data_IF_122727714610
#
_entry.id   IF_122727714610
#
_cell.length_a   1.000
_cell.length_b   1.000
_cell.length_c   1.000
_cell.angle_alpha   90.00
_cell.angle_beta   90.00
_cell.angle_gamma   90.00
#
_symmetry.space_group_name_H-M   'P 1'
#
loop_
_entity.id
_entity.type
_entity.pdbx_description
1 polymer ?
#
# COMPACT_ATOMS: atom_id res chain seq x y z
N UNK A 1 17.00 -2.77 -0.50
CA UNK A 1 16.18 -3.86 1.15
C UNK A 1 16.93 -3.46 2.32
N UNK A 2 18.37 -2.75 2.57
CA UNK A 2 18.61 -2.57 3.95
C UNK A 2 17.93 -1.64 4.34
N UNK A 3 17.33 -0.30 3.75
CA UNK A 3 16.40 0.57 4.49
C UNK A 3 15.32 -0.11 5.23
N UNK A 4 14.73 -1.29 4.86
CA UNK A 4 13.88 -1.87 5.49
C UNK A 4 13.67 -2.02 6.70
N UNK A 5 14.97 -2.63 7.23
CA UNK A 5 15.16 -2.65 9.15
C UNK A 5 15.15 -1.42 9.38
N UNK A 6 15.56 -0.08 8.75
CA UNK A 6 15.68 1.33 9.69
C UNK A 6 14.09 1.66 9.83
N UNK A 7 13.21 1.59 8.59
CA UNK A 7 11.90 1.76 8.41
C UNK A 7 11.23 1.43 9.70
N UNK A 8 11.41 0.07 9.52
CA UNK A 8 11.00 -0.57 11.01
C UNK A 8 11.33 -0.03 12.31
N UNK A 9 12.74 0.24 12.62
CA UNK A 9 13.14 0.53 13.79
C UNK A 9 12.60 2.29 13.96
N UNK A 10 12.33 2.63 13.06
CA UNK A 10 11.61 4.13 13.53
C UNK A 10 10.23 3.57 13.11
N UNK A 11 9.63 2.82 13.66
CA UNK A 11 8.05 2.51 14.06
C UNK A 11 7.06 2.58 12.76
N UNK A 12 7.49 2.60 11.87
CA UNK A 12 6.69 2.44 10.70
C UNK A 12 6.02 1.34 10.13
N UNK A 13 5.38 0.53 9.97
CA UNK A 13 4.82 -0.49 9.76
C UNK A 13 5.24 -0.73 8.44
N UNK A 14 5.82 -2.65 8.65
CA UNK A 14 6.54 -3.25 6.89
C UNK A 14 4.56 -3.88 6.63
N UNK A 15 4.00 -3.44 5.03
CA UNK A 15 3.18 -4.67 4.67
C UNK A 15 3.96 -5.57 3.11
N UNK A 16 3.64 -6.71 2.70
CA UNK A 16 3.69 -7.27 1.77
C UNK A 16 2.51 -6.26 0.58
N UNK A 17 3.62 -6.25 -0.73
CA UNK A 17 3.21 -5.80 -1.49
C UNK A 17 3.28 -6.58 -3.36
N UNK A 18 4.11 -6.54 -3.43
CA UNK A 18 4.89 -7.90 -4.25
C UNK A 18 5.98 -8.08 -4.59
N UNK A 19 6.93 -8.96 -4.86
CA UNK A 19 8.25 -9.48 -5.38
C UNK A 19 8.83 -8.38 -6.67
N UNK A 20 7.45 -9.38 -7.66
CA UNK A 20 7.89 -8.69 -9.32
C UNK A 20 6.86 -6.96 -9.28
N UNK A 21 5.65 -7.35 -9.29
CA UNK A 21 4.57 -6.08 -9.32
C UNK A 21 4.71 -6.58 -11.12
N UNK A 22 4.71 -7.42 -11.26
CA UNK A 22 4.15 -8.04 -12.92
C UNK A 22 3.14 -8.49 -12.86
N UNK A 23 1.83 -7.41 -13.76
CA UNK A 23 0.46 -8.63 -13.26
C UNK A 23 0.55 -9.53 -14.11
N UNK A 24 0.66 -9.73 -15.06
CA UNK A 24 1.13 -10.71 -16.03
C UNK A 24 1.16 -12.60 -15.04
N UNK A 25 2.31 -11.82 -14.43
CA UNK A 25 3.04 -13.16 -13.39
C UNK A 25 1.93 -13.23 -12.36
N UNK A 26 1.94 -12.05 -11.67
CA UNK A 26 1.52 -12.84 -10.28
C UNK A 26 -0.56 -12.82 -10.04
N UNK A 27 -0.81 -12.73 -11.32
CA UNK A 27 -2.26 -12.41 -11.27
C UNK A 27 -2.44 -13.33 -12.44
N UNK A 28 -1.08 -14.52 -12.84
CA UNK A 28 -1.90 -15.76 -13.88
C UNK A 28 -2.69 -16.66 -12.72
N UNK A 29 -2.55 -17.22 -11.37
CA UNK A 29 -3.03 -17.86 -10.97
C UNK A 29 -2.97 -17.45 -9.57
N UNK A 30 -4.39 -17.93 -8.77
CA UNK A 30 -3.66 -17.72 -7.02
C UNK A 30 -2.38 -18.22 -6.62
N UNK A 31 -2.28 -19.70 -6.93
CA UNK A 31 -0.67 -19.97 -6.62
C UNK A 31 0.73 -18.95 -6.70
N UNK A 32 0.28 -18.52 -8.28
CA UNK A 32 1.10 -17.53 -8.54
C UNK A 32 1.56 -16.46 -7.80
N UNK A 33 0.47 -15.91 -7.59
CA UNK A 33 0.34 -14.75 -6.36
C UNK A 33 1.27 -15.08 -5.29
N UNK A 34 0.87 -16.24 -4.49
CA UNK A 34 1.32 -16.51 -3.33
C UNK A 34 2.78 -16.80 -3.18
N UNK A 35 3.10 -17.18 -4.37
CA UNK A 35 4.15 -17.76 -4.48
C UNK A 35 5.48 -16.36 -5.25
N UNK A 36 4.85 -15.24 -5.49
CA UNK A 36 5.63 -14.29 -5.38
C UNK A 36 5.50 -13.58 -4.09
N UNK A 37 4.33 -13.59 -3.37
CA UNK A 37 4.66 -13.18 -1.65
C UNK A 37 5.67 -13.88 -0.74
N UNK A 38 5.30 -15.46 -1.38
CA UNK A 38 7.24 -15.91 -0.59
C UNK A 38 7.84 -15.50 -0.94
N UNK A 39 8.31 -15.60 -1.96
CA UNK A 39 9.60 -14.86 -2.62
C UNK A 39 9.30 -13.14 -1.88
N UNK A 40 8.94 -12.43 -1.85
CA UNK A 40 9.03 -11.04 -1.10
C UNK A 40 9.35 -11.58 0.69
N UNK A 41 8.88 -12.42 0.97
CA UNK A 41 9.26 -12.78 2.66
C UNK A 41 10.30 -12.99 2.83
N UNK A 42 11.10 -14.32 1.82
CA UNK A 42 12.36 -14.48 2.18
C UNK A 42 13.20 -13.60 2.07
N UNK A 43 12.82 -12.30 0.80
CA UNK A 43 13.82 -11.43 0.72
C UNK A 43 13.88 -10.37 1.99
N UNK A 44 12.74 -10.21 2.77
CA UNK A 44 12.49 -9.53 4.24
C UNK A 44 12.88 -10.19 5.36
N UNK A 45 13.79 -11.26 5.16
CA UNK A 45 13.78 -11.93 6.43
C UNK A 45 15.25 -11.64 6.90
N UNK A 46 16.13 -11.17 6.13
CA UNK A 46 17.71 -10.77 6.67
C UNK A 46 17.36 -9.20 7.24
N UNK A 47 16.62 -8.36 7.41
CA UNK A 47 15.80 -7.08 7.99
C UNK A 47 15.05 -6.98 8.64
N UNK A 48 13.84 -7.67 9.23
CA UNK A 48 12.64 -7.96 10.05
C UNK A 48 11.93 -9.07 9.93
N UNK A 49 11.28 -9.29 10.85
CA UNK A 49 10.77 -10.90 11.54
C UNK A 49 9.40 -10.38 10.63
N UNK A 50 9.55 -11.11 9.83
CA UNK A 50 8.48 -11.59 8.25
C UNK A 50 7.59 -12.49 9.17
N UNK A 51 7.50 -13.25 10.60
CA UNK A 51 6.20 -13.42 11.11
C UNK A 51 5.60 -12.82 11.78
N UNK A 52 5.84 -11.34 11.78
CA UNK A 52 5.29 -10.30 12.21
C UNK A 52 4.39 -9.87 11.16
N UNK A 53 4.51 -9.67 9.77
CA UNK A 53 4.20 -8.83 8.68
C UNK A 53 2.89 -9.47 8.58
N UNK A 54 1.67 -9.15 8.77
CA UNK A 54 0.21 -9.52 8.74
C UNK A 54 -0.78 -8.75 8.20
N UNK A 55 -0.15 -7.54 7.33
CA UNK A 55 -0.82 -6.87 6.41
C UNK A 55 -0.14 -6.94 5.02
N UNK A 56 -1.06 -6.85 4.10
CA UNK A 56 -0.75 -7.08 2.82
C UNK A 56 -1.64 -5.66 1.67
N UNK A 57 -0.87 -4.97 0.76
CA UNK A 57 -1.98 -4.37 -0.44
C UNK A 57 -1.85 -4.89 -1.78
N UNK A 58 -2.71 -5.48 -2.21
CA UNK A 58 -2.67 -6.09 -3.30
C UNK A 58 -2.38 -5.01 -4.58
N UNK A 59 -1.09 -5.60 -5.39
CA UNK A 59 -0.97 -4.58 -6.58
C UNK A 59 -2.11 -4.36 -7.22
N UNK A 60 -2.26 -2.84 -7.53
CA UNK A 60 -3.76 -1.88 -8.06
C UNK A 60 -4.76 -2.00 -7.20
N UNK A 61 -4.73 -2.71 -6.26
CA UNK A 61 -5.94 -2.69 -5.19
C UNK A 61 -6.72 -3.92 -5.00
N UNK A 62 -7.40 -4.29 -4.09
CA UNK A 62 -8.49 -4.99 -3.93
C UNK A 62 -9.52 -5.24 -4.98
N UNK A 63 -10.03 -4.32 -5.61
CA UNK A 63 -10.61 -4.22 -5.90
C UNK A 63 -10.65 -4.14 -7.54
N UNK A 64 -9.17 -3.95 -8.25
CA UNK A 64 -8.73 -4.06 -9.42
C UNK A 64 -9.59 -4.84 -10.36
N UNK A 65 -9.72 -4.18 -12.07
CA UNK A 65 -10.17 -4.95 -13.16
C UNK A 65 -8.77 -5.77 -14.21
N UNK A 66 -7.73 -5.00 -13.58
CA UNK A 66 -6.62 -5.63 -14.47
C UNK A 66 -6.53 -7.00 -14.47
N UNK A 67 -6.47 -7.56 -13.33
CA UNK A 67 -6.24 -9.52 -13.02
C UNK A 67 -7.27 -10.12 -13.41
N UNK A 68 -8.41 -9.18 -13.80
CA UNK A 68 -8.98 -9.80 -14.89
C UNK A 68 -9.05 -10.77 -16.31
N UNK A 69 -7.99 -10.33 -16.57
CA UNK A 69 -7.33 -10.44 -17.81
C UNK A 69 -6.69 -11.57 -17.99
N UNK A 70 -5.80 -12.02 -16.78
CA UNK A 70 -4.81 -12.92 -16.52
C UNK A 70 -5.43 -14.33 -15.63
N UNK A 71 -6.21 -14.03 -15.22
CA UNK A 71 -6.61 -14.87 -13.79
C UNK A 71 -8.34 -14.72 -13.79
N UNK A 72 -9.04 -13.87 -15.26
CA UNK A 72 -10.11 -14.36 -14.80
C UNK A 72 -10.96 -13.43 -13.54
N UNK A 73 -12.68 -13.03 -13.83
CA UNK A 73 -13.04 -12.36 -13.02
C UNK A 73 -13.30 -12.64 -11.46
N UNK A 74 -13.18 -13.84 -11.27
CA UNK A 74 -12.51 -14.36 -9.56
C UNK A 74 -12.02 -14.36 -8.93
N UNK A 75 -10.33 -14.30 -9.25
CA UNK A 75 -9.41 -14.16 -9.23
C UNK A 75 -9.02 -13.27 -8.01
N UNK A 76 -9.55 -12.06 -7.58
CA UNK A 76 -9.54 -10.79 -6.14
C UNK A 76 -10.30 -11.36 -5.41
N UNK A 77 -11.56 -11.99 -5.69
CA UNK A 77 -12.64 -12.54 -4.76
C UNK A 77 -11.69 -13.75 -4.22
N UNK A 78 -11.18 -14.75 -4.74
CA UNK A 78 -10.52 -16.20 -4.28
C UNK A 78 -9.37 -15.54 -3.55
N UNK A 79 -8.12 -14.60 -4.06
CA UNK A 79 -7.28 -13.82 -3.12
C UNK A 79 -7.68 -13.70 -1.45
N UNK A 80 -8.41 -12.45 -1.73
CA UNK A 80 -9.57 -12.00 -0.15
C UNK A 80 -9.65 -13.39 0.43
N UNK A 81 -10.23 -14.05 -0.05
CA UNK A 81 -10.73 -15.02 0.99
C UNK A 81 -9.10 -16.05 1.49
N UNK A 82 -8.55 -16.22 0.29
CA UNK A 82 -6.73 -17.11 0.61
C UNK A 82 -6.39 -16.41 2.08
N UNK A 83 -6.51 -14.59 1.47
CA UNK A 83 -5.74 -14.11 2.21
C UNK A 83 -6.51 -13.50 4.10
N UNK A 84 -7.59 -13.84 3.99
CA UNK A 84 -8.27 -14.27 5.22
C UNK A 84 -7.84 -15.45 5.84
N UNK A 85 -7.60 -16.50 5.42
CA UNK A 85 -7.81 -17.53 5.56
C UNK A 85 -6.00 -18.36 6.07
N UNK A 86 -5.49 -17.42 5.58
CA UNK A 86 -3.77 -17.14 6.17
C UNK A 86 -3.61 -15.96 6.91
N UNK A 87 -4.39 -15.63 7.26
CA UNK A 87 -4.56 -14.65 9.06
C UNK A 87 -4.17 -13.04 8.05
N UNK A 88 -3.87 -13.12 6.82
CA UNK A 88 -3.58 -11.31 6.51
C UNK A 88 -4.77 -10.51 6.19
N UNK A 89 -4.68 -9.31 6.86
CA UNK A 89 -5.39 -8.19 6.38
C UNK A 89 -4.79 -7.47 4.99
N UNK A 90 -5.65 -6.61 4.43
CA UNK A 90 -5.70 -6.37 3.38
C UNK A 90 -5.87 -4.38 3.72
N UNK A 91 -4.76 -3.31 2.65
CA UNK A 91 -5.15 -2.19 2.90
C UNK A 91 -5.14 -1.50 1.48
N UNK A 92 -6.42 -0.97 1.12
CA UNK A 92 -6.61 -0.18 -0.50
C UNK A 92 -6.21 1.12 0.60
N UNK A 93 -6.85 2.13 -0.92
CA UNK A 93 -6.46 3.85 0.02
C UNK A 93 -7.76 4.82 -0.48
N UNK A 94 -7.96 5.51 0.08
CA UNK A 94 -9.03 6.47 -0.16
C UNK A 94 -8.45 8.29 -0.94
N UNK A 95 -7.50 8.26 -0.32
CA UNK A 95 -6.72 9.14 -1.31
C UNK A 95 -5.16 9.09 -1.85
N UNK A 96 -5.04 9.57 -3.49
CA UNK A 96 -4.11 9.24 -4.45
C UNK A 96 -3.64 10.54 -4.66
N UNK A 97 -2.18 10.29 -4.41
CA UNK A 97 -1.47 11.16 -5.15
C UNK A 97 -1.80 11.31 -6.68
N UNK A 98 -1.22 10.11 -7.41
CA UNK A 98 -1.64 10.05 -8.91
C UNK A 98 0.36 10.75 -9.23
N UNK A 99 1.02 10.00 -8.23
CA UNK A 99 2.26 10.66 -8.22
C UNK A 99 3.37 9.40 -9.81
N UNK A 100 2.95 8.49 -9.36
CA UNK A 100 2.83 7.39 -10.50
C UNK A 100 2.86 7.28 -12.15
N UNK A 101 1.95 8.25 -12.00
CA UNK A 101 0.89 8.48 -13.94
C UNK A 101 2.22 8.93 -14.71
N UNK A 102 1.19 8.52 -15.67
CA UNK A 102 2.45 8.53 -17.42
C UNK A 102 2.52 10.43 -17.71
N UNK A 103 2.18 11.11 -16.61
CA UNK A 103 1.24 12.91 -16.78
C UNK A 103 2.80 13.21 -15.62
N UNK A 104 3.48 12.54 -15.15
CA UNK A 104 4.43 12.32 -14.13
C UNK A 104 4.46 14.09 -13.63
N UNK A 105 3.63 14.21 -12.26
CA UNK A 105 2.80 15.38 -11.67
C UNK A 105 4.12 15.90 -11.32
N UNK A 106 4.53 17.47 -11.09
CA UNK A 106 4.97 18.02 -10.47
C UNK A 106 5.14 17.63 -8.23
N UNK A 107 5.56 18.17 -7.73
CA UNK A 107 5.30 18.63 -6.53
C UNK A 107 4.25 19.31 -6.02
N UNK A 108 3.79 20.44 -7.04
CA UNK A 108 2.64 21.18 -6.07
C UNK A 108 1.36 20.28 -7.03
N UNK A 109 1.30 19.49 -8.27
CA UNK A 109 0.34 18.82 -8.59
C UNK A 109 0.34 17.44 -7.71
N UNK A 110 0.97 16.82 -7.29
CA UNK A 110 1.26 15.96 -6.12
C UNK A 110 0.28 16.46 -4.84
N UNK A 111 0.48 17.48 -4.33
CA UNK A 111 -0.24 18.14 -3.41
C UNK A 111 -1.44 18.62 -3.97
N UNK A 112 -1.90 19.09 -4.60
CA UNK A 112 -3.29 19.53 -4.75
C UNK A 112 -4.32 18.21 -5.30
N UNK A 113 -3.60 17.28 -5.73
CA UNK A 113 -4.67 15.54 -5.83
C UNK A 113 -4.58 15.49 -4.44
N UNK A 114 -3.50 15.18 -3.42
CA UNK A 114 -3.89 14.71 -2.14
C UNK A 114 -4.68 15.85 -1.32
N UNK A 115 -4.92 17.12 -1.32
CA UNK A 115 -5.86 18.25 -0.73
C UNK A 115 -7.38 17.94 -1.41
N UNK A 116 -7.36 17.66 -3.03
CA UNK A 116 -8.96 17.07 -3.91
C UNK A 116 -9.51 15.96 -3.02
N UNK A 117 -8.75 14.64 -2.98
CA UNK A 117 -9.02 13.14 -2.19
C UNK A 117 -9.40 13.54 -1.11
N UNK A 118 -8.12 14.15 0.18
CA UNK A 118 -8.67 14.06 1.57
C UNK A 118 -9.65 15.16 2.04
N UNK A 119 -10.39 16.11 0.89
CA UNK A 119 -11.32 16.92 1.23
C UNK A 119 -12.51 15.99 1.88
N UNK A 120 -13.01 16.84 3.09
CA UNK A 120 -14.46 15.98 3.88
C UNK A 120 -13.89 14.43 4.18
N UNK A 121 -12.77 13.96 4.20
CA UNK A 121 -12.56 12.50 4.96
C UNK A 121 -11.82 12.49 6.43
N UNK A 122 -12.86 11.91 7.35
CA UNK A 122 -12.33 11.83 8.74
C UNK A 122 -10.89 11.00 8.73
N UNK A 123 -11.01 10.17 7.67
CA UNK A 123 -9.63 8.91 7.77
C UNK A 123 -9.15 9.24 6.30
N UNK A 124 -7.75 9.08 6.27
CA UNK A 124 -7.35 9.03 5.06
C UNK A 124 -5.98 7.92 4.78
N UNK A 125 -5.81 7.28 3.94
CA UNK A 125 -5.49 6.60 3.79
C UNK A 125 -4.44 6.48 2.13
N UNK A 126 -3.37 7.25 2.67
CA UNK A 126 -2.64 7.87 0.96
C UNK A 126 -1.75 6.62 0.55
N UNK A 127 -2.17 6.67 -0.82
CA UNK A 127 -0.92 6.20 -1.76
C UNK A 127 -0.07 7.39 -2.90
N UNK A 128 0.90 6.89 -2.11
CA UNK A 128 2.18 6.92 -2.32
C UNK A 128 2.97 6.04 -3.25
N UNK A 129 3.92 6.21 -4.21
CA UNK A 129 5.11 5.33 -4.47
C UNK A 129 6.56 5.58 -4.33
N UNK A 130 7.51 4.68 -4.36
CA UNK A 130 8.99 5.07 -3.88
C UNK A 130 9.29 4.09 -5.06
N UNK A 131 9.81 5.10 -6.05
CA UNK A 131 10.59 4.48 -7.26
C UNK A 131 11.38 5.35 -8.03
N UNK A 132 12.36 4.85 -8.54
CA UNK A 132 13.25 6.07 -8.79
C UNK A 132 12.79 7.35 -9.71
N UNK A 133 11.51 6.90 -10.46
CA UNK A 133 11.11 7.72 -11.18
C UNK A 133 9.70 8.81 -10.28
N UNK A 134 9.69 8.49 -9.34
CA UNK A 134 8.72 9.33 -8.17
C UNK A 134 9.25 10.29 -7.38
N UNK A 135 10.69 10.81 -7.98
CA UNK A 135 11.46 11.92 -7.18
C UNK A 135 10.45 13.09 -6.38
N UNK A 136 9.77 13.37 -7.37
CA UNK A 136 8.57 14.65 -7.03
C UNK A 136 7.80 14.43 -5.70
N UNK A 137 7.22 13.18 -5.66
CA UNK A 137 6.30 12.56 -4.37
C UNK A 137 7.20 13.05 -3.35
N UNK A 138 9.34 12.56 -3.25
CA UNK A 138 9.80 12.93 -1.82
C UNK A 138 9.85 14.19 -1.88
N UNK A 139 9.76 15.38 -2.93
CA UNK A 139 9.84 16.70 -2.51
C UNK A 139 8.50 17.11 -2.00
N UNK A 140 7.28 16.63 -2.28
CA UNK A 140 6.07 16.96 -2.07
C UNK A 140 6.12 16.63 -0.44
N UNK A 141 6.82 15.62 -0.12
CA UNK A 141 6.15 14.68 1.20
C UNK A 141 6.14 15.62 2.47
N UNK A 142 7.26 16.68 2.68
CA UNK A 142 7.00 17.80 3.96
C UNK A 142 5.49 18.76 4.07
N UNK A 143 5.29 18.95 2.31
CA UNK A 143 4.15 19.60 2.83
C UNK A 143 2.90 19.00 2.46
N UNK A 144 2.93 17.89 2.12
CA UNK A 144 1.31 16.94 2.60
C UNK A 144 1.71 16.51 4.24
N UNK A 145 2.61 16.03 4.52
CA UNK A 145 2.91 16.25 6.20
C UNK A 145 2.35 17.94 6.90
N UNK A 146 2.54 18.43 6.35
CA UNK A 146 2.29 19.96 6.86
C UNK A 146 0.55 20.10 7.13
N UNK A 147 0.14 20.03 6.02
CA UNK A 147 -1.15 19.71 4.79
C UNK A 147 -2.04 18.84 6.20
N UNK A 148 -1.72 17.87 6.60
CA UNK A 148 -2.68 16.90 6.96
C UNK A 148 -2.36 17.09 8.77
N UNK A 149 -1.09 17.48 9.16
CA UNK A 149 -1.07 18.14 10.70
C UNK A 149 -2.13 19.38 10.74
N UNK A 150 -2.17 20.52 9.59
CA UNK A 150 -2.79 21.70 9.94
C UNK A 150 -4.18 21.14 9.62
N UNK A 151 -4.58 20.46 9.23
CA UNK A 151 -6.24 19.95 9.32
C UNK A 151 -6.53 19.13 10.21
N UNK A 152 -5.78 19.09 11.45
CA UNK A 152 -5.65 18.16 12.20
C UNK A 152 -6.01 16.73 12.69
N UNK A 153 -5.08 16.19 11.29
CA UNK A 153 -5.19 14.82 11.11
C UNK A 153 -3.83 14.31 12.09
N UNK A 154 -3.97 12.99 13.14
CA UNK A 154 -3.05 12.53 13.55
C UNK A 154 -3.02 11.43 12.21
N UNK A 155 -1.13 10.99 12.69
CA UNK A 155 -0.76 10.08 11.85
C UNK A 155 -0.61 8.94 12.72
N UNK A 156 -1.07 7.38 12.23
CA UNK A 156 -0.77 6.13 12.88
C UNK A 156 -0.53 5.18 11.49
N UNK A 157 -0.27 3.80 12.26
CA UNK A 157 0.01 2.89 11.22
C UNK A 157 -1.56 2.27 11.23
N UNK A 158 -1.05 1.59 9.99
CA UNK A 158 -2.45 0.54 9.34
C UNK A 158 -3.37 -0.26 10.31
N UNK A 159 -2.24 -1.15 11.06
CA UNK A 159 -2.93 -1.48 12.49
C UNK A 159 -3.63 -0.77 13.48
N UNK A 160 -3.04 0.44 13.74
CA UNK A 160 -3.54 1.75 15.11
C UNK A 160 -4.84 1.90 14.10
N UNK A 161 -4.35 2.02 12.83
CA UNK A 161 -6.35 2.53 12.76
C UNK A 161 -7.32 1.22 12.28
N UNK A 162 -6.75 0.34 12.15
CA UNK A 162 -8.05 -1.01 12.00
C UNK A 162 -8.46 -1.21 14.03
N UNK A 163 -7.40 -0.86 14.76
CA UNK A 163 -7.68 -0.98 16.17
C UNK A 163 -9.02 0.12 16.76
N UNK A 164 -8.45 1.69 15.97
CA UNK A 164 -9.16 2.18 16.40
C UNK A 164 -10.75 2.17 16.19
N UNK A 165 -10.72 2.00 14.44
CA UNK A 165 -12.31 1.53 14.21
C UNK A 165 -13.21 0.40 14.68
N UNK A 166 -12.14 -0.75 15.33
CA UNK A 166 -12.77 -1.57 15.96
C UNK A 166 -13.61 -1.57 17.27
N UNK A 167 -12.71 -0.20 18.26
CA UNK A 167 -13.12 0.20 19.39
C UNK A 167 -14.35 1.06 19.14
N UNK A 168 -14.67 1.79 17.60
CA UNK A 168 -16.02 2.58 17.60
C UNK A 168 -17.48 1.88 17.28
N UNK A 169 -17.34 0.45 17.26
CA UNK A 169 -18.19 -0.21 16.80
C UNK A 169 -18.80 -0.74 18.25
#
# INVERSE_FOLDING_TARGET
LPLVADIAAAGHQIALHSATHQYSKIYASTDAFWQDIRTLRQALEPYVDVAAIDWLRFPGGSTNTVSHRYGGNGIMKTLKAQAEDKGYHWIDWNVCAEDATASHPDAAQILRNIRRDADGQDTCVVLLHDTKATGQTVKALPDMIAYFREQGYNFCTVAQMDALQCETK
#
